data_IF_197002096410
#
_entry.id   IF_197002096410
#
_cell.length_a   1.000
_cell.length_b   1.000
_cell.length_c   1.000
_cell.angle_alpha   90.00
_cell.angle_beta   90.00
_cell.angle_gamma   90.00
#
_symmetry.space_group_name_H-M   'P 1'
#
loop_
_entity.id
_entity.type
_entity.pdbx_description
1 polymer ?
#
# COMPACT_ATOMS: atom_id res chain seq x y z
N UNK A 1 -13.84 3.64 -12.79
CA UNK A 1 -12.66 3.02 -13.62
C UNK A 1 -11.43 2.77 -13.29
N UNK A 2 -10.55 2.10 -13.04
CA UNK A 2 -9.25 2.06 -12.28
C UNK A 2 -8.32 2.34 -14.15
N UNK A 3 -7.54 3.11 -13.72
CA UNK A 3 -6.46 3.72 -15.13
C UNK A 3 -5.45 2.75 -14.90
N UNK A 4 -4.81 2.45 -16.15
CA UNK A 4 -3.49 1.13 -15.81
C UNK A 4 -2.76 2.00 -15.89
N UNK A 5 -1.54 1.87 -14.87
CA UNK A 5 -0.10 2.34 -14.46
C UNK A 5 0.47 2.49 -16.11
N UNK A 6 0.73 3.65 -16.04
CA UNK A 6 1.86 3.83 -17.10
C UNK A 6 3.20 3.06 -17.51
N UNK A 7 3.17 2.10 -18.71
CA UNK A 7 4.41 1.34 -18.53
C UNK A 7 4.42 -0.03 -17.99
N UNK A 8 3.10 -0.35 -17.51
CA UNK A 8 2.75 -1.25 -16.42
C UNK A 8 1.20 -1.89 -17.00
N UNK A 9 0.73 -2.47 -18.05
CA UNK A 9 -0.59 -2.75 -18.28
C UNK A 9 -1.42 -3.26 -17.00
N UNK A 10 -0.36 -4.31 -16.58
CA UNK A 10 -0.59 -5.30 -15.39
C UNK A 10 -1.26 -5.04 -14.31
N UNK A 11 -0.90 -3.11 -13.68
CA UNK A 11 -1.09 -2.92 -12.71
C UNK A 11 -2.03 -1.21 -13.13
N UNK A 12 -3.59 -1.47 -12.04
CA UNK A 12 -4.36 -0.33 -12.33
C UNK A 12 -4.50 0.70 -10.74
N UNK A 13 -4.32 1.94 -11.06
CA UNK A 13 -4.86 2.84 -9.92
C UNK A 13 -6.31 3.25 -10.18
N UNK A 14 -6.47 3.34 -8.62
CA UNK A 14 -7.67 3.84 -8.78
C UNK A 14 -7.45 5.66 -8.64
N UNK A 15 -8.55 6.20 -9.47
CA UNK A 15 -9.02 7.21 -9.40
C UNK A 15 -8.98 8.18 -8.67
N UNK A 16 -8.13 9.03 -8.45
CA UNK A 16 -7.79 10.37 -7.11
C UNK A 16 -6.96 9.69 -6.70
N UNK A 17 -6.00 8.42 -6.62
CA UNK A 17 -5.06 8.01 -6.00
C UNK A 17 -3.83 9.14 -6.20
N UNK A 18 -3.11 9.05 -5.07
CA UNK A 18 -1.59 10.22 -5.83
C UNK A 18 -0.18 9.24 -5.06
N UNK A 19 0.24 9.84 -6.10
CA UNK A 19 1.72 9.35 -6.08
C UNK A 19 2.40 9.73 -4.11
N UNK A 20 3.06 8.83 -3.55
CA UNK A 20 3.81 8.96 -2.26
C UNK A 20 5.02 8.24 -2.71
N UNK A 21 5.91 8.39 -1.40
CA UNK A 21 6.89 7.95 -1.03
C UNK A 21 7.20 6.46 -0.06
N UNK A 22 7.43 5.24 -0.41
CA UNK A 22 8.01 4.82 0.73
C UNK A 22 8.47 5.06 2.30
N UNK A 23 8.51 5.26 3.26
CA UNK A 23 8.88 5.82 4.24
C UNK A 23 10.17 5.34 4.50
N UNK A 24 10.39 3.82 4.52
CA UNK A 24 11.92 2.84 4.36
C UNK A 24 12.61 3.14 3.33
N UNK A 25 12.14 3.00 2.16
CA UNK A 25 13.27 2.55 0.77
C UNK A 25 12.90 4.03 0.14
N UNK A 26 11.87 4.87 0.16
CA UNK A 26 11.99 6.08 -0.67
C UNK A 26 11.52 5.04 -2.13
N UNK A 27 10.67 3.87 -2.43
CA UNK A 27 10.40 3.59 -3.62
C UNK A 27 8.92 4.12 -3.87
N UNK A 28 8.10 4.90 -5.23
CA UNK A 28 7.18 5.56 -5.21
C UNK A 28 6.08 4.26 -4.77
N UNK A 29 4.91 5.02 -4.95
CA UNK A 29 3.70 4.16 -4.31
C UNK A 29 2.58 5.19 -4.32
N UNK A 30 1.74 4.38 -5.00
CA UNK A 30 0.13 5.07 -5.11
C UNK A 30 -0.80 4.70 -4.00
N UNK A 31 -1.26 5.91 -3.10
CA UNK A 31 -2.14 5.94 -2.01
C UNK A 31 -3.41 6.28 -2.90
N UNK A 32 -4.43 5.14 -2.68
CA UNK A 32 -5.73 5.24 -3.30
C UNK A 32 -6.28 6.35 -1.93
N UNK A 33 -7.64 6.99 -2.41
CA UNK A 33 -7.97 8.25 -1.58
C UNK A 33 -8.43 7.92 -0.14
N UNK A 34 -9.04 6.28 0.41
CA UNK A 34 -9.12 5.58 1.11
C UNK A 34 -8.12 5.96 2.00
N UNK A 35 -7.02 5.29 0.94
CA UNK A 35 -6.10 5.17 2.28
C UNK A 35 -5.12 6.33 2.52
N UNK A 36 -5.62 7.72 1.77
CA UNK A 36 -4.91 9.24 2.20
C UNK A 36 -5.61 9.18 3.23
N UNK A 37 -6.95 9.18 3.73
CA UNK A 37 -7.66 9.46 4.87
C UNK A 37 -7.36 8.75 6.09
N UNK A 38 -7.72 7.19 5.99
CA UNK A 38 -6.34 6.66 6.73
C UNK A 38 -4.78 7.37 7.51
N UNK A 39 -4.37 7.83 6.55
CA UNK A 39 -3.27 8.17 7.32
C UNK A 39 -3.16 9.88 7.53
N UNK A 40 -4.48 10.69 7.40
CA UNK A 40 -4.72 11.70 8.01
C UNK A 40 -5.33 11.49 9.70
N UNK A 41 -6.33 10.54 9.27
CA UNK A 41 -6.96 10.43 10.57
C UNK A 41 -6.00 9.35 11.76
N UNK A 42 -4.92 8.85 11.54
CA UNK A 42 -4.40 7.67 12.34
C UNK A 42 -2.87 8.53 12.55
N UNK A 43 -2.55 9.44 11.47
CA UNK A 43 -1.34 9.66 11.50
C UNK A 43 -0.10 8.38 10.83
N UNK A 44 -0.73 7.57 10.52
CA UNK A 44 0.00 6.83 9.62
C UNK A 44 0.75 6.88 8.69
N UNK A 45 1.82 5.90 8.51
CA UNK A 45 2.97 5.83 7.39
C UNK A 45 2.55 5.45 6.15
N UNK A 46 3.38 5.52 4.83
CA UNK A 46 3.05 4.98 3.74
C UNK A 46 4.17 4.09 3.29
N UNK A 47 4.12 2.30 3.50
CA UNK A 47 5.02 1.66 2.62
C UNK A 47 4.74 1.09 2.00
N UNK A 48 5.54 0.50 1.06
CA UNK A 48 5.46 -0.21 0.53
C UNK A 48 5.44 -1.89 0.44
N UNK A 49 4.74 -3.16 -0.48
CA UNK A 49 4.32 -4.24 -0.03
C UNK A 49 5.59 -4.69 0.62
N UNK A 50 6.50 -4.64 -0.11
CA UNK A 50 8.24 -5.43 0.09
C UNK A 50 8.48 -5.32 2.08
N UNK A 51 8.65 -3.62 1.90
CA UNK A 51 8.43 -2.91 3.24
C UNK A 51 7.61 -2.98 4.77
N UNK A 52 6.10 -3.40 4.06
CA UNK A 52 4.88 -3.67 5.04
C UNK A 52 5.09 -5.47 5.50
N UNK A 53 5.31 -6.12 4.33
CA UNK A 53 5.72 -7.39 4.39
C UNK A 53 6.95 -7.84 5.17
N UNK A 54 8.05 -6.82 5.21
CA UNK A 54 9.34 -7.12 6.39
C UNK A 54 8.78 -6.50 7.46
N UNK A 55 8.11 -5.23 7.79
CA UNK A 55 7.24 -5.33 9.18
C UNK A 55 6.57 -5.98 9.57
N UNK A 56 6.12 -6.83 9.29
CA UNK A 56 4.52 -8.16 9.52
C UNK A 56 5.49 -9.13 10.03
N UNK A 57 6.60 -9.18 10.14
CA UNK A 57 7.30 -10.29 10.11
C UNK A 57 8.12 -9.80 11.48
N UNK A 58 9.35 -8.57 11.26
CA UNK A 58 9.44 -8.54 12.58
C UNK A 58 8.95 -7.71 13.80
N UNK A 59 7.72 -6.43 13.30
CA UNK A 59 7.06 -7.06 14.17
C UNK A 59 5.19 -6.82 14.21
N UNK A 60 4.63 -8.07 14.39
CA UNK A 60 2.81 -8.22 13.96
C UNK A 60 2.01 -7.13 14.74
N UNK A 61 2.42 -6.12 15.55
CA UNK A 61 2.04 -5.20 15.65
C UNK A 61 1.45 -3.91 15.19
N UNK A 62 3.09 -3.54 14.47
CA UNK A 62 3.36 -2.42 14.28
C UNK A 62 3.04 -1.55 12.80
N UNK A 63 2.08 -3.05 12.38
CA UNK A 63 0.93 -2.61 11.12
C UNK A 63 -0.36 -3.21 11.79
N UNK A 64 -0.94 -1.91 11.85
CA UNK A 64 -2.85 -1.69 11.80
C UNK A 64 -3.42 -1.84 10.02
N UNK A 65 -3.07 -3.05 10.18
CA UNK A 65 -3.78 -3.81 8.86
C UNK A 65 -5.18 -4.11 8.97
N UNK A 66 -5.54 -2.44 8.32
CA UNK A 66 -7.29 -2.77 8.60
C UNK A 66 -7.72 -4.37 7.59
N UNK A 67 -8.63 -5.21 8.37
CA UNK A 67 -9.27 -6.31 7.87
C UNK A 67 -8.96 -6.39 6.33
N UNK A 68 -9.73 -4.96 5.43
CA UNK A 68 -9.59 -5.37 4.52
C UNK A 68 -8.73 -4.88 3.31
N UNK A 69 -7.05 -4.74 4.10
CA UNK A 69 -5.68 -4.78 3.53
C UNK A 69 -5.07 -6.40 4.00
N UNK A 70 -5.40 -7.05 5.24
CA UNK A 70 -5.20 -8.65 5.17
C UNK A 70 -5.32 -9.08 4.29
N UNK A 71 -6.19 -9.16 3.32
CA UNK A 71 -7.03 -9.89 1.95
C UNK A 71 -5.93 -9.05 0.55
N UNK A 72 -5.83 -8.02 0.68
CA UNK A 72 -4.91 -7.57 -0.27
C UNK A 72 -3.24 -8.46 0.03
N UNK A 73 -2.54 -8.01 0.93
CA UNK A 73 -1.60 -8.80 1.40
C UNK A 73 -1.33 -10.04 1.40
N UNK A 74 -2.37 -10.70 1.64
CA UNK A 74 -2.35 -12.29 1.32
C UNK A 74 -2.46 -12.55 -0.12
N UNK A 75 -3.33 -11.72 -0.85
CA UNK A 75 -3.25 -11.89 -2.50
C UNK A 75 -1.94 -12.05 -2.91
N UNK A 76 -1.16 -10.58 -2.19
CA UNK A 76 0.17 -10.22 -3.02
C UNK A 76 1.26 -11.37 -2.56
N UNK A 77 1.22 -11.77 -1.58
CA UNK A 77 1.97 -13.35 -0.78
C UNK A 77 1.71 -14.76 -1.61
N UNK A 78 0.27 -14.69 -2.40
CA UNK A 78 0.13 -16.12 -3.01
C UNK A 78 0.76 -16.08 -4.53
N UNK A 79 1.21 -14.26 -5.13
CA UNK A 79 1.44 -13.95 -6.20
C UNK A 79 2.83 -14.02 -6.11
N UNK A 80 3.85 -13.48 -5.36
CA UNK A 80 5.14 -13.27 -5.15
C UNK A 80 5.94 -14.32 -4.18
#
# INVERSE_FOLDING_TARGET
>A
MCLPVEGDPSRYIVPGSIQQQCKDCGTPVWVAPSGQQLLIERGAIVVCMECAGARSKEHPGDLEIMDKQIDEIKEWRRRN
#
